data_IF_506156465007
#
_entry.id   IF_506156465007
#
_cell.length_a   1.000
_cell.length_b   1.000
_cell.length_c   1.000
_cell.angle_alpha   90.00
_cell.angle_beta   90.00
_cell.angle_gamma   90.00
#
_symmetry.space_group_name_H-M   'P 1'
#
loop_
_entity.id
_entity.type
_entity.pdbx_description
1 polymer ?
#
# COMPACT_ATOMS: atom_id res chain seq x y z
N UNK A 1 -27.30 -40.07 83.68
CA UNK A 1 -28.09 -40.97 82.84
C UNK A 1 -28.65 -39.85 82.33
N UNK A 2 -29.00 -39.99 80.74
CA UNK A 2 -30.03 -39.59 80.31
C UNK A 2 -29.14 -38.31 79.23
N UNK A 3 -30.03 -39.31 77.90
CA UNK A 3 -29.55 -38.84 76.33
C UNK A 3 -30.90 -37.38 75.55
N UNK A 4 -29.83 -36.74 75.31
CA UNK A 4 -30.65 -36.03 74.34
C UNK A 4 -29.99 -35.82 72.80
N UNK A 5 -30.74 -36.47 71.51
CA UNK A 5 -30.25 -36.21 70.28
C UNK A 5 -30.64 -34.71 70.03
N UNK A 6 -30.07 -34.33 68.80
CA UNK A 6 -30.65 -33.77 68.04
C UNK A 6 -29.42 -33.33 66.93
N UNK A 7 -29.24 -34.00 65.50
CA UNK A 7 -29.65 -33.88 64.20
C UNK A 7 -29.05 -32.73 63.36
N UNK A 8 -28.13 -33.07 61.99
CA UNK A 8 -27.05 -31.72 61.91
C UNK A 8 -27.65 -31.02 60.72
N UNK A 9 -26.74 -29.87 60.51
CA UNK A 9 -27.37 -28.58 59.40
C UNK A 9 -26.04 -28.94 58.42
N UNK A 10 -26.20 -29.70 56.98
CA UNK A 10 -25.13 -29.62 56.14
C UNK A 10 -24.96 -28.59 55.68
N UNK A 11 -23.37 -28.04 55.34
CA UNK A 11 -23.35 -26.99 54.35
C UNK A 11 -22.59 -27.89 53.17
N UNK A 12 -23.23 -27.40 52.17
CA UNK A 12 -22.95 -27.81 51.05
C UNK A 12 -22.41 -26.72 50.33
N UNK A 13 -20.90 -26.92 50.11
CA UNK A 13 -20.09 -26.10 49.21
C UNK A 13 -20.49 -26.18 47.97
N UNK A 14 -21.27 -24.88 47.54
CA UNK A 14 -21.26 -24.49 45.95
C UNK A 14 -20.11 -23.96 45.55
N UNK A 15 -19.21 -24.83 44.88
CA UNK A 15 -18.39 -24.42 43.63
C UNK A 15 -18.56 -23.98 42.64
N UNK A 16 -19.15 -22.82 42.63
CA UNK A 16 -18.95 -21.80 42.03
C UNK A 16 -17.74 -21.66 40.56
N UNK A 17 -18.25 -21.94 39.55
CA UNK A 17 -17.51 -22.46 38.25
C UNK A 17 -17.72 -21.29 37.62
N UNK A 18 -17.18 -19.72 37.97
CA UNK A 18 -16.78 -18.68 36.86
C UNK A 18 -16.33 -19.05 36.01
N UNK A 19 -16.91 -19.19 34.47
CA UNK A 19 -16.56 -19.41 33.23
C UNK A 19 -16.22 -18.10 32.53
N UNK A 20 -15.12 -17.85 32.72
CA UNK A 20 -14.40 -16.56 31.81
C UNK A 20 -14.70 -16.67 30.42
N UNK A 21 -15.30 -16.51 29.41
CA UNK A 21 -15.50 -16.17 28.20
C UNK A 21 -14.59 -15.13 27.84
N UNK A 22 -13.25 -15.52 27.62
CA UNK A 22 -12.83 -14.79 26.96
C UNK A 22 -12.91 -13.57 25.49
N UNK A 23 -13.99 -12.43 25.35
CA UNK A 23 -13.93 -12.03 24.37
C UNK A 23 -12.30 -11.50 23.56
N UNK A 24 -11.63 -12.58 22.42
CA UNK A 24 -10.90 -12.15 22.14
C UNK A 24 -11.11 -11.46 21.21
N UNK A 25 -11.11 -9.84 21.32
CA UNK A 25 -10.86 -8.82 20.34
C UNK A 25 -9.91 -9.10 19.10
N UNK A 26 -10.20 -9.57 18.14
CA UNK A 26 -9.59 -10.06 17.05
C UNK A 26 -9.31 -8.21 16.55
N UNK A 27 -8.07 -7.41 17.00
CA UNK A 27 -7.82 -6.47 15.91
C UNK A 27 -7.49 -6.66 14.46
N UNK A 28 -8.47 -6.34 13.69
CA UNK A 28 -8.13 -6.77 12.35
C UNK A 28 -6.47 -5.47 12.37
N UNK A 29 -5.82 -6.28 11.65
CA UNK A 29 -4.54 -5.37 11.54
C UNK A 29 -4.75 -4.94 10.28
N UNK A 30 -4.30 -3.51 10.17
CA UNK A 30 -4.28 -3.01 8.67
C UNK A 30 -3.78 -4.62 7.58
N UNK A 31 -3.69 -3.91 6.53
CA UNK A 31 -3.61 -4.46 5.18
C UNK A 31 -2.22 -4.38 5.14
N UNK A 32 -1.35 -5.00 4.98
CA UNK A 32 0.46 -4.62 4.65
C UNK A 32 0.02 -4.53 3.15
N UNK A 33 -0.63 -4.84 2.60
CA UNK A 33 -0.02 -4.75 1.25
C UNK A 33 -1.24 -3.66 0.37
N UNK A 34 -0.34 -2.97 -0.70
CA UNK A 34 -1.38 -2.23 -1.50
C UNK A 34 -1.06 -2.65 -2.79
N UNK A 35 -2.55 -2.76 -3.40
CA UNK A 35 -2.28 -2.90 -4.89
C UNK A 35 -2.97 -2.10 -5.53
N UNK A 36 -2.34 -1.79 -6.94
CA UNK A 36 -2.98 -0.86 -8.07
C UNK A 36 -2.66 -2.05 -9.15
N UNK A 37 -4.63 -2.22 -9.39
CA UNK A 37 -4.98 -3.28 -10.19
C UNK A 37 -4.32 -2.73 -12.07
N UNK A 38 -4.35 -1.31 -12.23
CA UNK A 38 -4.01 -0.84 -13.19
C UNK A 38 -2.88 -0.01 -12.88
N UNK A 39 -2.24 0.75 -13.85
CA UNK A 39 -1.16 1.73 -14.81
C UNK A 39 -1.82 2.19 -15.88
N UNK A 40 -2.07 3.47 -15.61
CA UNK A 40 -2.43 4.20 -16.73
C UNK A 40 -1.30 5.34 -16.77
N UNK A 41 -1.52 6.07 -17.86
CA UNK A 41 -0.10 7.21 -18.50
C UNK A 41 -1.11 8.75 -18.11
N UNK A 42 -0.16 9.61 -17.48
CA UNK A 42 -0.47 11.06 -17.38
C UNK A 42 -1.69 11.39 -18.45
N UNK A 43 -2.87 11.83 -18.20
CA UNK A 43 -3.74 12.35 -19.11
C UNK A 43 -3.74 13.86 -19.08
N UNK A 44 -3.54 14.71 -17.41
CA UNK A 44 -3.46 15.94 -17.85
C UNK A 44 -2.15 16.04 -17.59
N UNK A 45 -1.01 16.90 -18.55
CA UNK A 45 0.65 17.18 -18.80
C UNK A 45 0.50 18.56 -17.25
N UNK A 46 1.76 17.89 -16.64
CA UNK A 46 1.98 19.29 -15.27
C UNK A 46 1.59 19.06 -14.24
N UNK A 47 0.05 17.87 -14.17
CA UNK A 47 -0.36 17.56 -13.13
C UNK A 47 0.44 17.40 -11.33
N UNK A 48 0.14 17.78 -10.65
CA UNK A 48 0.84 17.53 -9.18
C UNK A 48 0.41 16.70 -8.55
N UNK A 49 1.17 15.49 -7.60
CA UNK A 49 0.85 14.88 -6.65
C UNK A 49 1.91 14.89 -5.60
N UNK A 50 1.12 14.61 -4.20
CA UNK A 50 1.96 15.57 -3.11
C UNK A 50 1.53 16.50 -3.16
N UNK A 51 2.15 17.36 -1.78
CA UNK A 51 2.33 18.19 -0.75
C UNK A 51 3.54 19.02 -0.55
N UNK A 52 4.11 20.11 -1.04
CA UNK A 52 5.20 20.47 -0.29
C UNK A 52 6.34 20.27 -0.61
N UNK A 53 7.30 19.65 -0.15
CA UNK A 53 8.76 19.28 -0.60
C UNK A 53 8.81 17.82 -0.89
N UNK A 54 7.73 17.36 -1.26
CA UNK A 54 7.31 15.75 -1.85
C UNK A 54 6.68 16.37 -3.14
N UNK A 55 6.02 17.15 -3.46
CA UNK A 55 5.14 17.32 -4.77
C UNK A 55 6.10 16.47 -5.79
N UNK A 56 5.17 15.89 -7.08
CA UNK A 56 5.77 15.24 -7.48
C UNK A 56 4.64 15.63 -8.98
N UNK A 57 5.71 16.78 -9.76
CA UNK A 57 5.42 17.33 -11.18
C UNK A 57 5.12 16.40 -11.98
N UNK A 58 4.06 16.01 -13.07
CA UNK A 58 3.70 15.01 -13.57
C UNK A 58 4.33 16.00 -15.28
N UNK A 59 5.05 15.39 -16.28
CA UNK A 59 5.66 15.34 -17.57
C UNK A 59 5.01 16.05 -18.23
N UNK A 60 5.23 16.88 -19.63
CA UNK A 60 4.75 17.85 -20.05
C UNK A 60 4.08 17.52 -20.83
N UNK A 61 3.70 16.23 -21.80
CA UNK A 61 2.73 15.64 -22.26
C UNK A 61 2.11 14.33 -21.57
N UNK A 62 0.87 14.64 -22.26
CA UNK A 62 0.36 12.85 -21.71
C UNK A 62 1.07 11.50 -22.31
N UNK A 63 1.05 10.87 -21.83
CA UNK A 63 0.91 9.52 -21.72
C UNK A 63 -0.22 8.77 -22.15
N UNK A 64 0.10 6.95 -22.40
CA UNK A 64 -0.55 6.33 -22.48
C UNK A 64 -0.05 4.58 -21.92
N UNK A 65 -0.69 4.22 -21.37
CA UNK A 65 -0.43 2.92 -20.94
C UNK A 65 -1.64 1.72 -21.81
N UNK A 66 -0.88 0.57 -21.84
CA UNK A 66 -1.57 -0.67 -22.72
C UNK A 66 -2.57 -1.41 -21.16
N UNK A 67 -1.36 -1.69 -20.22
CA UNK A 67 -1.75 -2.49 -19.18
C UNK A 67 -0.67 -2.23 -18.01
N UNK A 68 -0.66 -2.35 -16.62
CA UNK A 68 0.78 -2.71 -15.79
C UNK A 68 -0.39 -2.73 -14.44
N UNK A 69 0.43 -3.03 -13.63
CA UNK A 69 -0.04 -3.40 -12.37
C UNK A 69 1.08 -2.79 -11.22
N UNK A 70 1.24 -2.28 -9.88
CA UNK A 70 1.40 -2.50 -8.71
C UNK A 70 1.63 -2.71 -7.80
N UNK A 71 2.43 -3.18 -6.43
CA UNK A 71 2.07 -3.77 -5.37
C UNK A 71 3.03 -3.20 -4.30
N UNK A 72 2.83 -2.85 -3.49
CA UNK A 72 3.54 -2.99 -2.15
C UNK A 72 3.25 -3.47 -0.91
N UNK A 73 4.15 -4.32 -0.34
CA UNK A 73 4.31 -4.67 1.02
C UNK A 73 4.52 -3.94 2.14
N UNK A 74 4.37 -2.64 2.77
CA UNK A 74 4.48 -1.86 3.88
C UNK A 74 4.84 -2.25 5.00
N UNK A 75 5.25 -3.84 5.34
CA UNK A 75 5.94 -3.96 6.14
C UNK A 75 6.99 -4.69 5.99
N UNK A 76 7.46 -4.99 4.55
CA UNK A 76 9.00 -5.42 4.25
C UNK A 76 9.73 -4.23 3.44
N UNK A 77 8.64 -3.49 2.73
CA UNK A 77 8.91 -2.60 1.57
C UNK A 77 9.36 -3.47 0.47
N UNK A 78 8.56 -4.34 0.22
CA UNK A 78 8.72 -5.25 -1.05
C UNK A 78 8.17 -4.44 -2.28
N UNK A 79 8.92 -3.94 -3.12
CA UNK A 79 7.64 -3.44 -4.26
C UNK A 79 8.16 -4.09 -5.55
N UNK A 80 6.46 -3.85 -6.10
CA UNK A 80 7.19 -4.66 -7.52
C UNK A 80 6.02 -3.27 -8.48
N UNK A 81 6.48 -3.05 -9.90
CA UNK A 81 5.21 -2.94 -10.62
C UNK A 81 5.77 -3.28 -12.24
N UNK A 82 4.76 -3.37 -12.62
CA UNK A 82 5.39 -4.03 -14.19
C UNK A 82 4.09 -3.02 -15.22
N UNK A 83 5.00 -2.17 -16.64
CA UNK A 83 4.11 -1.55 -17.27
C UNK A 83 4.10 -1.78 -18.71
N UNK A 84 3.54 -1.99 -19.40
CA UNK A 84 3.00 -1.94 -20.90
C UNK A 84 2.98 -1.15 -21.97
N UNK A 85 3.49 -0.81 -22.93
CA UNK A 85 3.17 -0.02 -23.69
C UNK A 85 3.02 1.41 -23.27
N UNK A 86 3.65 1.78 -22.69
CA UNK A 86 4.26 3.32 -21.83
C UNK A 86 4.36 4.18 -22.83
N UNK A 87 3.68 4.80 -23.48
CA UNK A 87 4.01 5.56 -24.67
C UNK A 87 3.26 6.73 -24.73
N UNK A 88 4.07 8.26 -25.43
CA UNK A 88 3.17 9.52 -25.59
C UNK A 88 2.18 9.61 -26.00
N UNK A 89 1.13 9.93 -25.63
CA UNK A 89 0.10 10.14 -26.33
C UNK A 89 -0.24 11.52 -26.68
N UNK A 90 0.55 12.38 -27.41
CA UNK A 90 0.45 13.36 -28.04
C UNK A 90 1.92 13.70 -28.80
N UNK A 91 1.67 14.95 -29.58
CA UNK A 91 2.57 15.71 -30.26
C UNK A 91 3.30 14.80 -31.41
N UNK A 92 4.59 14.59 -32.26
CA UNK A 92 5.11 14.13 -33.30
C UNK A 92 5.19 12.60 -32.99
N UNK A 93 5.68 12.75 -31.60
CA UNK A 93 6.07 11.40 -31.33
C UNK A 93 5.20 10.20 -30.63
N UNK A 94 4.08 10.72 -30.76
CA UNK A 94 2.84 9.50 -30.57
C UNK A 94 3.35 8.13 -30.24
N UNK A 95 3.24 7.13 -29.96
CA UNK A 95 2.78 5.62 -29.56
C UNK A 95 4.61 5.64 -29.60
N UNK A 96 5.30 6.20 -29.41
CA UNK A 96 7.08 6.00 -28.79
C UNK A 96 6.84 6.71 -27.41
N UNK A 97 8.07 5.86 -26.54
CA UNK A 97 8.79 6.54 -25.10
C UNK A 97 9.39 7.92 -25.68
N UNK A 98 10.16 8.32 -26.86
CA UNK A 98 10.01 9.68 -26.99
C UNK A 98 12.12 9.27 -26.68
N UNK A 99 12.00 10.24 -25.63
CA UNK A 99 13.76 9.82 -25.24
C UNK A 99 13.72 9.93 -24.18
N UNK A 100 12.82 8.94 -23.56
CA UNK A 100 12.64 8.10 -22.25
C UNK A 100 13.06 6.82 -22.52
N UNK A 101 14.19 6.40 -21.51
CA UNK A 101 15.21 5.54 -21.86
C UNK A 101 14.99 4.10 -20.68
N UNK A 102 14.55 5.39 -19.00
CA UNK A 102 14.62 4.29 -18.11
C UNK A 102 13.58 5.19 -17.36
N UNK A 103 12.66 4.45 -16.40
CA UNK A 103 12.11 4.78 -15.49
C UNK A 103 12.14 4.12 -14.17
N UNK A 104 11.61 4.44 -12.78
CA UNK A 104 11.24 4.05 -11.60
C UNK A 104 9.34 4.47 -11.19
N UNK A 105 9.40 3.56 -10.23
CA UNK A 105 8.37 3.70 -9.24
C UNK A 105 9.00 4.59 -8.27
N UNK A 106 7.91 5.23 -7.84
CA UNK A 106 7.40 6.05 -6.38
C UNK A 106 6.26 5.79 -5.87
N UNK A 107 6.75 5.92 -4.66
CA UNK A 107 5.16 5.64 -3.54
C UNK A 107 5.52 7.34 -3.61
N UNK A 108 4.04 7.78 -3.66
CA UNK A 108 3.91 9.45 -2.84
C UNK A 108 3.05 9.04 -1.05
N UNK A 109 3.60 9.02 -0.25
CA UNK A 109 3.00 8.39 0.96
C UNK A 109 3.00 9.89 1.49
N UNK A 110 1.45 10.24 2.47
CA UNK A 110 0.78 11.14 2.60
C UNK A 110 0.46 12.45 1.72
N UNK A 111 -0.18 11.88 0.49
CA UNK A 111 -0.01 12.95 -0.85
C UNK A 111 -0.78 14.47 -0.15
N UNK A 112 -1.99 14.29 0.75
CA UNK A 112 -2.39 15.55 1.14
C UNK A 112 -1.26 16.49 2.18
N UNK A 113 -0.43 16.02 2.93
CA UNK A 113 0.28 16.60 3.76
C UNK A 113 0.19 16.38 5.27
N UNK A 114 -1.01 15.83 5.78
CA UNK A 114 -1.51 16.08 6.63
C UNK A 114 -0.52 15.23 7.90
N UNK A 115 0.67 14.35 7.77
CA UNK A 115 1.12 14.18 8.99
C UNK A 115 2.64 14.12 8.59
N UNK A 116 3.00 15.04 7.35
CA UNK A 116 4.24 15.36 7.05
C UNK A 116 4.54 16.68 7.65
N UNK A 117 4.01 17.59 8.72
CA UNK A 117 3.99 18.92 8.56
C UNK A 117 3.60 19.78 6.82
N UNK A 118 3.07 19.47 6.20
CA UNK A 118 2.08 19.73 5.24
C UNK A 118 3.42 19.38 4.30
N UNK A 119 4.14 18.52 4.03
CA UNK A 119 5.11 17.44 2.75
C UNK A 119 4.63 16.14 3.09
N UNK A 120 4.72 15.68 1.61
CA UNK A 120 4.55 13.91 1.56
C UNK A 120 6.02 13.62 1.34
N UNK A 121 6.24 12.07 2.09
CA UNK A 121 7.51 11.97 1.94
C UNK A 121 7.60 10.21 0.44
N UNK A 122 8.88 10.70 -0.48
CA UNK A 122 8.96 9.88 -1.47
C UNK A 122 9.81 9.06 -1.08
N UNK A 123 9.24 7.47 -1.76
CA UNK A 123 10.00 5.96 -1.80
C UNK A 123 10.20 5.83 -3.29
N UNK A 124 11.53 6.31 -3.68
CA UNK A 124 11.76 5.31 -5.07
C UNK A 124 12.36 4.35 -4.85
N UNK A 125 12.30 3.26 -6.16
CA UNK A 125 12.88 2.23 -6.64
C UNK A 125 13.96 2.59 -7.42
N UNK A 126 14.87 1.62 -8.02
CA UNK A 126 16.15 1.63 -8.66
C UNK A 126 15.16 2.22 -10.07
N UNK A 127 15.91 2.76 -10.77
CA UNK A 127 15.60 2.98 -12.71
C UNK A 127 16.03 1.34 -12.97
N UNK A 128 14.95 1.22 -13.99
CA UNK A 128 14.62 0.24 -14.91
C UNK A 128 14.83 0.72 -16.30
N UNK A 129 15.30 -0.04 -17.14
CA UNK A 129 14.98 0.66 -18.56
C UNK A 129 13.94 0.31 -18.87
N UNK A 130 13.50 1.36 -19.94
CA UNK A 130 11.93 1.66 -20.57
C UNK A 130 12.23 1.18 -21.88
N UNK A 131 11.55 -0.36 -22.39
CA UNK A 131 11.80 -0.94 -24.11
C UNK A 131 11.58 0.42 -24.85
N UNK A 132 11.58 0.04 -26.19
CA UNK A 132 11.10 0.66 -27.17
C UNK A 132 9.46 0.84 -27.28
N UNK A 133 9.23 -0.69 -27.01
CA UNK A 133 8.02 -1.16 -27.11
C UNK A 133 7.13 0.00 -25.80
N UNK A 134 7.63 0.77 -24.77
CA UNK A 134 7.36 1.07 -23.66
C UNK A 134 6.98 0.35 -22.35
N UNK A 135 7.65 -0.75 -22.43
CA UNK A 135 7.60 -1.83 -21.25
C UNK A 135 8.59 -1.68 -20.14
N UNK A 136 8.36 -1.58 -18.80
CA UNK A 136 8.97 -1.63 -18.12
C UNK A 136 8.98 -2.55 -16.57
N UNK A 137 9.42 -3.41 -15.99
CA UNK A 137 9.36 -4.32 -14.89
C UNK A 137 10.45 -4.01 -13.92
N UNK A 138 9.94 -3.75 -12.35
CA UNK A 138 10.76 -3.72 -11.19
C UNK A 138 10.22 -5.04 -10.43
N UNK A 139 11.26 -5.45 -9.74
CA UNK A 139 10.55 -6.33 -8.69
C UNK A 139 11.83 -6.40 -7.62
N UNK A 140 11.59 -5.83 -6.60
CA UNK A 140 12.69 -5.85 -5.45
C UNK A 140 12.13 -4.91 -4.18
N UNK A 141 13.52 -4.70 -3.14
CA UNK A 141 13.13 -3.69 -2.12
C UNK A 141 13.81 -2.60 -2.14
N UNK A 142 12.61 -1.76 -1.23
CA UNK A 142 13.04 -0.51 -1.30
C UNK A 142 13.50 -0.19 0.14
N UNK A 143 14.11 -0.83 0.61
CA UNK A 143 14.20 -1.14 2.40
C UNK A 143 13.10 -0.80 3.34
N UNK A 144 13.16 -0.04 4.52
CA UNK A 144 11.89 0.04 5.75
C UNK A 144 11.75 1.46 4.79
N UNK A 145 9.88 1.22 5.23
CA UNK A 145 9.39 2.02 4.46
C UNK A 145 9.23 3.21 5.93
N UNK A 146 9.20 4.44 4.99
CA UNK A 146 8.40 5.78 6.50
C UNK A 146 7.34 5.46 6.70
N UNK A 147 7.30 5.82 8.00
CA UNK A 147 6.12 6.06 9.22
C UNK A 147 4.57 6.78 8.59
N UNK A 148 5.44 7.48 7.15
CA UNK A 148 4.21 8.26 6.47
C UNK A 148 3.39 6.92 5.75
N UNK A 149 4.19 6.16 5.14
CA UNK A 149 3.61 5.47 4.03
C UNK A 149 2.91 4.22 4.80
N UNK A 150 3.03 3.64 5.93
CA UNK A 150 2.78 2.81 6.94
C UNK A 150 1.53 2.79 7.60
N UNK A 151 1.26 4.64 8.15
CA UNK A 151 0.19 4.80 9.17
C UNK A 151 -0.74 5.67 8.21
N UNK A 152 -0.52 6.33 7.42
CA UNK A 152 -1.24 7.28 6.45
C UNK A 152 -2.31 6.61 4.80
N UNK A 153 -3.44 6.60 5.05
CA UNK A 153 -4.30 5.93 3.60
C UNK A 153 -3.81 6.27 2.51
N UNK A 154 -3.50 7.96 2.72
CA UNK A 154 -3.46 8.25 1.33
C UNK A 154 -1.69 8.17 0.34
N UNK A 155 -2.02 7.05 0.11
CA UNK A 155 -1.14 6.66 -0.70
C UNK A 155 -1.01 6.60 -2.42
N UNK A 156 -0.26 6.97 -2.91
CA UNK A 156 -0.17 6.95 -4.50
C UNK A 156 1.23 5.98 -5.37
N UNK A 157 1.40 5.56 -6.16
CA UNK A 157 1.65 5.11 -6.87
C UNK A 157 2.27 5.92 -8.38
N UNK A 158 3.63 6.00 -8.66
CA UNK A 158 3.82 6.76 -9.84
C UNK A 158 4.89 6.32 -10.65
N UNK A 159 5.05 6.36 -11.96
CA UNK A 159 5.99 5.71 -12.69
C UNK A 159 6.53 7.23 -13.09
N UNK A 160 8.28 7.47 -12.68
CA UNK A 160 8.46 8.64 -13.11
C UNK A 160 9.82 8.39 -14.11
N UNK A 161 10.51 9.11 -14.39
CA UNK A 161 11.65 9.50 -15.64
C UNK A 161 12.70 9.97 -14.38
N UNK A 162 13.76 9.40 -14.93
CA UNK A 162 14.98 10.15 -13.96
C UNK A 162 15.32 11.85 -13.60
N UNK A 163 14.43 12.81 -14.71
CA UNK A 163 14.32 13.91 -14.22
C UNK A 163 13.54 13.89 -13.15
N UNK A 164 12.54 13.38 -12.75
CA UNK A 164 11.70 13.57 -11.45
C UNK A 164 10.72 13.31 -11.82
N UNK A 165 9.99 13.88 -13.42
CA UNK A 165 8.83 13.65 -13.55
C UNK A 165 7.91 12.54 -13.76
N UNK A 166 6.66 12.43 -13.55
CA UNK A 166 5.36 10.88 -13.51
C UNK A 166 5.05 11.50 -15.06
N UNK A 167 5.05 9.92 -15.43
CA UNK A 167 4.54 9.72 -16.60
C UNK A 167 3.48 8.74 -16.60
N UNK A 168 3.60 8.16 -15.65
CA UNK A 168 2.26 7.23 -15.47
C UNK A 168 2.19 7.24 -13.69
N UNK A 169 1.13 6.79 -13.43
CA UNK A 169 0.41 6.10 -12.04
C UNK A 169 -0.26 4.90 -12.05
N UNK A 170 -0.30 4.56 -10.71
CA UNK A 170 -1.61 3.06 -10.19
C UNK A 170 -2.69 4.09 -10.26
N UNK A 171 -3.60 3.05 -10.83
CA UNK A 171 -4.84 3.31 -10.82
C UNK A 171 -5.61 2.02 -10.66
N UNK A 172 -6.84 2.18 -9.72
CA UNK A 172 -7.86 1.37 -9.09
C UNK A 172 -6.90 0.59 -8.14
N UNK A 173 -6.75 1.40 -7.11
CA UNK A 173 -6.14 1.22 -5.42
C UNK A 173 -7.04 -0.39 -4.82
N UNK A 174 -6.19 -0.76 -4.08
CA UNK A 174 -6.93 -2.57 -3.76
C UNK A 174 -5.88 -2.71 -1.95
N UNK A 175 -6.70 -2.09 -1.14
CA UNK A 175 -5.75 -2.42 -0.42
C UNK A 175 -6.33 -3.79 0.32
N UNK A 176 -5.35 -4.95 0.79
CA UNK A 176 -5.71 -6.24 1.47
C UNK A 176 -5.48 -6.63 2.71
N UNK A 177 -6.63 -6.67 3.68
CA UNK A 177 -6.15 -7.13 4.78
C UNK A 177 -5.95 -8.78 5.24
N UNK A 178 -4.97 -8.73 5.50
CA UNK A 178 -4.23 -10.29 6.14
C UNK A 178 -5.74 -10.95 6.28
N UNK A 179 -6.76 -11.99 6.19
CA UNK A 179 -7.54 -12.48 6.87
C UNK A 179 -6.46 -13.27 7.76
N UNK A 180 -7.19 -13.10 9.16
CA UNK A 180 -6.40 -14.11 10.27
C UNK A 180 -7.23 -15.34 10.74
N UNK A 181 -6.06 -16.68 9.91
CA UNK A 181 -6.91 -17.15 9.46
C UNK A 181 -7.43 -18.13 11.28
N UNK A 182 -8.88 -18.04 11.09
CA UNK A 182 -9.48 -18.88 12.51
C UNK A 182 -8.55 -20.48 13.15
N UNK A 183 -7.71 -20.65 14.42
CA UNK A 183 -7.83 -21.21 14.63
C UNK A 183 -8.44 -22.56 15.66
N UNK A 184 -8.87 -23.40 14.80
CA UNK A 184 -9.84 -23.91 15.25
C UNK A 184 -9.55 -24.89 16.55
N UNK A 185 -9.45 -24.81 17.79
CA UNK A 185 -9.17 -25.93 18.92
C UNK A 185 -10.14 -26.71 18.69
N UNK A 186 -9.83 -28.11 18.35
CA UNK A 186 -10.38 -29.41 18.66
C UNK A 186 -9.99 -29.32 20.66
#
# INVERSE_FOLDING_TARGET
>A
MKLSKLIPLGTASIFALTLLVGLSAATAQAGSTVEWKQIIGIIMPGNVVGSGAGEVTGAGQPWSATRGEAGVDLLTGAINFKVEGLVLAGGNNIGTPGNVTEVKGTLVCDTDGSAGMGHSTLVDTDLVPLSAEGDAEFDGEVGPLPDACINEPDIAFLIRIPAGRWIANGAVRVVEMAEVEEMEME
#
